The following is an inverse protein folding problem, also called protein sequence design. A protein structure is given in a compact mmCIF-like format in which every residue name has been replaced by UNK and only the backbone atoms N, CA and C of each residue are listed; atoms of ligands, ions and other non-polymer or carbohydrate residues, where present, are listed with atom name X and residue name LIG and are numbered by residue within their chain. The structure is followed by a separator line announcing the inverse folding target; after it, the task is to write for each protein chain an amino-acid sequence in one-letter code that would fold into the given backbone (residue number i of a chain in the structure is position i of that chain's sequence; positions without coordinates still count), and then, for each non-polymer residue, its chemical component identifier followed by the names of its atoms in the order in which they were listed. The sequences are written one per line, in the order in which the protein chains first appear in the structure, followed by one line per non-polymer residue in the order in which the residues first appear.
data_IF_555749370033
#
_entry.id   IF_555749370033
#
_cell.length_a   1.000
_cell.length_b   1.000
_cell.length_c   1.000
_cell.angle_alpha   90.00
_cell.angle_beta   90.00
_cell.angle_gamma   90.00
#
_symmetry.space_group_name_H-M   'P 1'
#
loop_
_entity.id
_entity.type
_entity.pdbx_description
1 polymer ?
#
# COMPACT_ATOMS: atom_id res chain seq x y z
N UNK A 1 -33.78 -25.30 -19.34
CA UNK A 1 -33.20 -24.82 -18.29
C UNK A 1 -31.57 -24.93 -18.60
N UNK A 2 -30.63 -24.02 -18.85
CA UNK A 2 -29.24 -24.72 -19.16
C UNK A 2 -28.65 -24.01 -18.13
N UNK A 3 -28.90 -25.32 -17.00
CA UNK A 3 -27.73 -24.67 -15.69
C UNK A 3 -26.48 -24.24 -15.95
N UNK A 4 -26.18 -23.13 -16.12
CA UNK A 4 -24.91 -22.55 -16.27
C UNK A 4 -24.21 -23.16 -14.77
N UNK A 5 -23.36 -23.88 -14.82
CA UNK A 5 -22.31 -24.79 -13.90
C UNK A 5 -20.69 -24.17 -14.18
N UNK A 6 -20.88 -22.74 -14.05
CA UNK A 6 -19.96 -22.02 -13.94
C UNK A 6 -19.53 -21.90 -12.52
N UNK A 7 -18.52 -22.55 -11.82
CA UNK A 7 -18.02 -23.03 -10.24
C UNK A 7 -18.16 -21.83 -9.78
N UNK A 8 -18.83 -21.44 -8.30
CA UNK A 8 -19.01 -20.19 -7.72
C UNK A 8 -17.63 -19.31 -7.25
N UNK A 9 -17.65 -18.17 -7.56
CA UNK A 9 -16.08 -17.51 -7.16
C UNK A 9 -16.06 -17.53 -6.15
N UNK A 10 -14.71 -18.27 -5.52
CA UNK A 10 -14.12 -17.72 -4.28
C UNK A 10 -13.48 -16.41 -4.01
N UNK A 11 -14.95 -15.69 -3.20
CA UNK A 11 -14.41 -14.55 -2.71
C UNK A 11 -12.91 -14.51 -1.74
N UNK A 12 -12.44 -15.68 -1.47
CA UNK A 12 -11.63 -15.85 -0.38
C UNK A 12 -10.08 -15.97 -1.02
N UNK A 13 -10.02 -16.12 -2.25
CA UNK A 13 -9.39 -16.46 -3.00
C UNK A 13 -8.82 -15.09 -3.99
N UNK A 14 -7.46 -14.75 -4.11
CA UNK A 14 -7.12 -13.27 -5.04
C UNK A 14 -7.75 -13.81 -6.54
N UNK A 15 -7.98 -12.85 -7.22
CA UNK A 15 -8.29 -13.11 -8.96
C UNK A 15 -7.12 -13.63 -9.66
N UNK A 16 -6.08 -13.17 -9.36
CA UNK A 16 -5.52 -13.54 -10.59
C UNK A 16 -3.96 -14.55 -9.42
N UNK A 17 -2.87 -15.34 -10.06
CA UNK A 17 -2.31 -16.07 -9.47
C UNK A 17 -1.17 -15.13 -8.97
N UNK A 18 -1.03 -15.48 -7.45
CA UNK A 18 0.06 -14.40 -6.53
C UNK A 18 1.30 -15.15 -6.99
N UNK A 19 1.20 -16.46 -7.47
CA UNK A 19 2.73 -17.08 -7.48
C UNK A 19 3.71 -16.50 -8.42
N UNK A 20 2.75 -15.50 -9.62
CA UNK A 20 3.54 -15.19 -10.41
C UNK A 20 3.68 -13.77 -10.44
N UNK A 21 4.58 -12.97 -10.22
CA UNK A 21 5.01 -11.43 -10.52
C UNK A 21 4.01 -10.80 -11.21
N UNK A 22 3.09 -11.25 -12.41
CA UNK A 22 2.42 -10.68 -13.07
C UNK A 22 0.72 -10.85 -12.71
N UNK A 23 0.81 -11.57 -11.77
CA UNK A 23 -0.72 -11.83 -10.91
C UNK A 23 -0.53 -10.74 -9.49
N UNK A 24 0.30 -11.25 -9.24
CA UNK A 24 0.68 -9.82 -8.24
C UNK A 24 0.62 -8.55 -8.50
N UNK A 25 1.05 -8.27 -9.77
CA UNK A 25 0.81 -6.76 -10.36
C UNK A 25 -0.21 -6.35 -10.86
N UNK A 26 -1.12 -7.37 -11.46
CA UNK A 26 -2.31 -6.95 -11.69
C UNK A 26 -3.17 -7.04 -10.70
N UNK A 27 -3.12 -7.91 -9.61
CA UNK A 27 -4.00 -7.36 -8.27
C UNK A 27 -3.47 -6.33 -7.53
N UNK A 28 -2.25 -5.70 -7.63
CA UNK A 28 -2.07 -4.31 -6.83
C UNK A 28 -2.83 -3.66 -7.91
N UNK A 29 -2.51 -3.58 -9.38
CA UNK A 29 -3.33 -2.76 -10.50
C UNK A 29 -4.56 -2.53 -10.01
N UNK A 30 -5.27 -3.23 -9.76
CA UNK A 30 -6.54 -3.62 -9.71
C UNK A 30 -7.04 -2.80 -8.34
N UNK A 31 -6.41 -3.01 -6.93
CA UNK A 31 -6.54 -1.83 -6.19
C UNK A 31 -6.30 -1.03 -5.61
N UNK A 32 -5.04 -0.37 -6.61
CA UNK A 32 -4.72 0.81 -6.64
C UNK A 32 -5.57 1.73 -7.67
N UNK A 33 -6.52 1.21 -8.34
CA UNK A 33 -7.30 1.77 -9.24
C UNK A 33 -7.89 3.38 -8.59
N UNK A 34 -7.23 4.24 -9.22
CA UNK A 34 -7.61 5.54 -8.63
C UNK A 34 -9.05 5.79 -8.69
N UNK A 35 -9.81 5.73 -9.84
CA UNK A 35 -11.60 5.03 -9.97
C UNK A 35 -11.90 5.26 -8.43
N UNK A 36 -11.55 4.59 -7.79
CA UNK A 36 -12.28 3.67 -6.38
C UNK A 36 -11.95 4.73 -5.64
N UNK A 37 -10.96 5.81 -6.06
CA UNK A 37 -11.32 6.99 -4.65
C UNK A 37 -12.48 7.48 -4.59
N UNK A 38 -13.17 7.90 -5.69
CA UNK A 38 -14.17 8.99 -5.92
C UNK A 38 -15.68 8.11 -5.92
N UNK A 39 -15.30 7.15 -4.99
CA UNK A 39 -16.69 6.07 -4.74
C UNK A 39 -17.35 6.45 -3.81
N UNK A 40 -18.61 7.27 -3.62
CA UNK A 40 -19.49 7.29 -2.34
C UNK A 40 -19.60 6.58 -1.18
N UNK A 41 -19.90 6.62 -0.13
CA UNK A 41 -19.79 6.00 0.95
C UNK A 41 -21.55 5.10 1.16
N UNK A 42 -22.39 5.28 -0.11
CA UNK A 42 -23.66 4.39 -0.36
C UNK A 42 -23.29 3.55 -1.37
N UNK A 43 -22.33 3.86 -2.48
CA UNK A 43 -21.89 2.85 -3.32
C UNK A 43 -20.66 2.13 -2.42
N UNK A 44 -20.26 1.90 -2.01
CA UNK A 44 -19.04 1.26 -0.91
C UNK A 44 -20.19 0.43 0.15
N UNK A 45 -20.79 0.78 0.70
CA UNK A 45 -22.19 -0.54 1.29
C UNK A 45 -22.51 -0.57 0.02
N UNK A 46 -23.50 -0.61 -0.72
CA UNK A 46 -24.22 -1.53 -1.55
C UNK A 46 -22.95 -2.26 -2.35
N UNK A 47 -21.77 -2.43 -2.88
CA UNK A 47 -20.87 -3.43 -3.21
C UNK A 47 -20.53 -4.11 -1.57
N UNK A 48 -20.13 -3.82 -0.46
CA UNK A 48 -20.24 -4.89 0.61
C UNK A 48 -21.63 -5.59 0.36
N UNK A 49 -22.91 -5.19 0.84
CA UNK A 49 -23.79 -5.96 0.75
C UNK A 49 -23.86 -6.52 -0.35
N UNK A 50 -24.13 -6.66 -1.34
CA UNK A 50 -23.41 -7.35 -2.80
C UNK A 50 -22.65 -8.55 -2.49
N UNK A 51 -21.10 -8.32 -1.59
CA UNK A 51 -20.47 -9.33 -1.37
C UNK A 51 -21.17 -10.24 -0.19
N UNK A 52 -21.90 -9.77 0.63
CA UNK A 52 -22.68 -10.48 1.43
C UNK A 52 -23.51 -11.41 0.93
N UNK A 53 -24.68 -10.80 0.60
CA UNK A 53 -25.31 -11.67 -0.22
C UNK A 53 -24.81 -12.77 -1.05
N UNK A 54 -23.77 -12.44 -1.72
CA UNK A 54 -22.81 -13.36 -2.37
C UNK A 54 -22.58 -14.61 -1.65
N UNK A 55 -22.17 -14.17 -0.64
CA UNK A 55 -21.62 -15.38 0.65
C UNK A 55 -22.62 -16.09 0.72
N UNK A 56 -23.66 -15.51 0.99
CA UNK A 56 -25.19 -16.00 1.78
C UNK A 56 -25.59 -17.17 0.33
N UNK A 57 -25.69 -17.13 -1.08
CA UNK A 57 -26.38 -17.44 -2.08
C UNK A 57 -27.96 -16.29 -2.35
N UNK A 58 -27.87 -15.53 -2.18
CA UNK A 58 -28.80 -14.33 -1.86
C UNK A 58 -28.69 -13.08 -2.69
N UNK A 59 -27.69 -13.67 -4.03
CA UNK A 59 -27.44 -12.56 -5.27
C UNK A 59 -28.78 -11.97 -5.94
N UNK A 60 -28.33 -10.76 -6.02
CA UNK A 60 -29.68 -9.85 -7.10
C UNK A 60 -29.79 -10.97 -8.32
N UNK A 61 -30.58 -11.23 -8.98
CA UNK A 61 -31.30 -11.82 -10.37
C UNK A 61 -30.32 -11.18 -11.41
N UNK A 62 -29.62 -11.74 -12.52
CA UNK A 62 -28.81 -10.77 -13.39
C UNK A 62 -27.20 -10.24 -12.64
N UNK A 63 -27.21 -10.96 -11.54
CA UNK A 63 -25.58 -10.54 -11.01
C UNK A 63 -24.39 -11.47 -12.24
N UNK A 64 -23.94 -10.72 -12.57
CA UNK A 64 -22.64 -11.31 -13.77
C UNK A 64 -21.41 -11.53 -12.92
N UNK A 65 -20.55 -12.18 -13.61
CA UNK A 65 -19.06 -12.71 -12.93
C UNK A 65 -18.12 -11.25 -12.93
N UNK A 66 -18.86 -10.27 -13.97
CA UNK A 66 -17.52 -9.09 -13.62
C UNK A 66 -18.17 -8.25 -12.41
N UNK A 67 -19.33 -8.49 -12.60
CA UNK A 67 -19.70 -7.49 -11.48
C UNK A 67 -19.31 -7.69 -9.72
N UNK A 68 -19.63 -9.18 -9.22
CA UNK A 68 -18.74 -9.75 -8.49
C UNK A 68 -17.08 -9.61 -7.97
N UNK A 69 -16.67 -9.55 -9.27
CA UNK A 69 -15.02 -8.91 -9.23
C UNK A 69 -14.60 -7.89 -8.90
N UNK A 70 -15.49 -6.62 -9.47
CA UNK A 70 -15.49 -5.20 -9.27
C UNK A 70 -16.26 -5.27 -8.07
N UNK A 71 -16.70 -5.66 -7.49
CA UNK A 71 -17.34 -5.13 -6.09
C UNK A 71 -16.41 -5.88 -5.20
N UNK A 72 -15.99 -7.02 -5.73
CA UNK A 72 -14.72 -7.46 -4.67
C UNK A 72 -13.52 -6.72 -4.28
N UNK A 73 -12.96 -6.02 -5.54
CA UNK A 73 -11.88 -4.91 -5.86
C UNK A 73 -12.18 -3.60 -5.18
N UNK A 74 -13.78 -3.03 -5.51
CA UNK A 74 -14.13 -1.86 -4.57
C UNK A 74 -14.02 -2.37 -2.74
N UNK A 75 -14.51 -3.47 -2.55
CA UNK A 75 -14.36 -3.57 -1.41
C UNK A 75 -12.81 -3.59 -0.64
N UNK A 76 -12.02 -4.45 -1.09
CA UNK A 76 -11.03 -4.46 -0.76
C UNK A 76 -9.72 -3.18 -0.89
N UNK A 77 -10.39 -2.19 -1.96
CA UNK A 77 -9.95 -1.03 -1.67
C UNK A 77 -10.09 -0.18 -0.96
N UNK A 78 -11.03 -0.12 0.06
CA UNK A 78 -11.95 0.84 0.93
C UNK A 78 -12.17 0.36 2.46
N UNK A 79 -11.91 -1.18 2.64
CA UNK A 79 -12.44 -1.54 3.81
C UNK A 79 -10.82 -2.53 4.26
N UNK A 80 -10.46 -2.13 5.50
CA UNK A 80 -9.45 -3.02 6.10
C UNK A 80 -9.78 -4.51 6.19
N UNK A 81 -8.59 -5.54 5.72
CA UNK A 81 -8.90 -6.69 5.58
C UNK A 81 -9.22 -7.55 6.59
N UNK A 82 -8.73 -6.85 7.73
CA UNK A 82 -9.10 -7.76 8.89
C UNK A 82 -9.92 -7.27 10.05
N UNK A 83 -10.37 -5.95 9.85
CA UNK A 83 -11.38 -5.60 10.73
C UNK A 83 -12.93 -5.56 10.38
N UNK A 84 -13.00 -5.19 8.65
CA UNK A 84 -13.75 -4.93 7.67
C UNK A 84 -14.30 -3.30 7.98
N UNK A 85 -13.43 -2.57 8.39
CA UNK A 85 -13.90 -1.34 9.10
C UNK A 85 -13.31 -0.58 7.43
N UNK A 86 -14.36 0.66 7.21
CA UNK A 86 -14.29 1.60 6.08
C UNK A 86 -12.86 2.48 6.62
N UNK A 87 -12.04 2.09 5.87
CA UNK A 87 -10.81 2.80 5.80
C UNK A 87 -10.76 4.85 5.17
N UNK A 88 -9.96 5.65 6.30
CA UNK A 88 -9.84 7.09 5.46
C UNK A 88 -9.10 6.83 3.99
N UNK A 89 -10.47 7.73 2.67
CA UNK A 89 -9.93 8.30 1.65
C UNK A 89 -8.51 8.28 1.71
N UNK A 90 -7.56 9.14 2.25
CA UNK A 90 -6.46 9.62 2.28
C UNK A 90 -5.54 8.32 2.46
N UNK A 91 -6.03 7.59 3.27
CA UNK A 91 -5.29 6.12 3.70
C UNK A 91 -5.34 5.14 2.99
N UNK A 92 -6.53 5.39 1.66
CA UNK A 92 -6.13 3.95 1.28
C UNK A 92 -5.47 4.23 -0.24
N UNK A 93 -5.33 2.66 -0.45
CA UNK A 93 -3.89 1.82 -1.75
C UNK A 93 -4.31 2.90 -2.79
N UNK A 94 -6.07 3.25 -3.28
CA UNK A 94 -6.35 3.65 -4.15
C UNK A 94 -6.32 5.30 -4.07
N UNK A 95 -5.74 5.92 -2.89
CA UNK A 95 -5.35 7.44 -2.93
C UNK A 95 -3.83 7.47 -3.00
N UNK A 96 -3.09 6.62 -2.80
CA UNK A 96 -1.54 6.91 -2.52
C UNK A 96 -0.87 7.22 -3.62
N UNK A 97 -1.77 6.73 -5.25
CA UNK A 97 -0.85 7.42 -6.18
C UNK A 97 -1.33 8.89 -6.80
N UNK A 98 -2.61 9.08 -6.52
CA UNK A 98 -3.19 10.43 -6.80
C UNK A 98 -2.06 11.63 -5.63
N UNK A 99 -2.45 11.35 -4.60
CA UNK A 99 -2.17 12.00 -3.21
C UNK A 99 -0.40 12.05 -3.92
N UNK A 100 0.12 11.20 -3.91
CA UNK A 100 1.55 11.02 -4.12
C UNK A 100 2.04 11.75 -5.46
N UNK A 101 1.16 11.87 -6.27
CA UNK A 101 1.42 13.03 -7.99
C UNK A 101 1.16 14.40 -7.25
N UNK A 102 0.28 14.54 -6.67
CA UNK A 102 -0.06 15.90 -6.10
C UNK A 102 1.09 16.32 -5.10
N UNK A 103 1.15 15.86 -4.05
CA UNK A 103 2.85 16.54 -3.17
C UNK A 103 4.30 16.10 -4.14
N UNK A 104 4.46 14.92 -5.02
CA UNK A 104 5.23 15.60 -5.79
C UNK A 104 5.65 16.72 -6.81
N UNK A 105 4.01 17.09 -7.80
CA UNK A 105 3.84 18.29 -8.46
C UNK A 105 4.11 19.29 -7.42
N UNK A 106 3.92 19.26 -6.28
CA UNK A 106 3.98 20.75 -5.18
C UNK A 106 5.42 20.77 -4.67
N UNK A 107 6.29 19.86 -4.57
CA UNK A 107 7.33 19.80 -3.99
C UNK A 107 8.44 19.93 -5.67
N UNK A 108 7.98 19.92 -6.58
CA UNK A 108 8.60 20.00 -8.13
C UNK A 108 8.04 21.43 -8.12
N UNK A 109 6.99 22.17 -7.83
CA UNK A 109 6.48 23.21 -8.62
C UNK A 109 7.04 24.49 -7.47
N UNK A 110 7.41 23.95 -5.75
CA UNK A 110 7.36 25.21 -5.04
C UNK A 110 8.70 24.89 -4.79
N UNK A 111 9.99 24.13 -5.16
CA UNK A 111 11.75 24.06 -4.58
C UNK A 111 12.06 24.82 -4.72
N UNK A 112 11.77 26.53 -4.91
CA UNK A 112 12.56 27.51 -5.00
C UNK A 112 12.72 28.48 -3.72
N UNK A 113 11.77 27.91 -2.76
CA UNK A 113 11.02 27.99 -1.43
C UNK A 113 12.02 27.31 -0.42
N UNK A 114 12.88 28.08 0.61
CA UNK A 114 13.12 26.98 1.47
C UNK A 114 12.12 26.74 2.73
N UNK A 115 10.76 27.59 3.22
CA UNK A 115 9.81 27.47 4.00
C UNK A 115 8.91 26.34 2.78
N UNK A 116 8.62 26.46 1.85
CA UNK A 116 7.89 25.63 1.21
C UNK A 116 8.87 24.44 0.95
N UNK A 117 9.68 23.86 1.04
CA UNK A 117 10.58 22.50 0.54
C UNK A 117 10.42 21.72 2.17
N UNK A 118 10.05 22.78 3.08
CA UNK A 118 10.22 22.13 4.70
C UNK A 118 8.81 21.39 4.19
N UNK A 119 7.85 22.40 4.18
CA UNK A 119 6.61 22.08 4.56
C UNK A 119 6.11 20.64 3.37
N UNK A 120 6.19 21.07 2.29
CA UNK A 120 6.29 19.82 1.16
C UNK A 120 6.94 18.44 1.78
N UNK A 121 8.18 18.55 2.10
CA UNK A 121 8.47 17.32 2.73
C UNK A 121 7.63 16.61 3.73
N UNK A 122 7.54 17.44 5.14
CA UNK A 122 6.74 17.46 5.95
C UNK A 122 5.27 16.57 5.28
N UNK A 123 5.00 17.36 4.72
CA UNK A 123 3.46 17.07 4.50
C UNK A 123 3.24 15.53 3.63
N UNK A 124 4.70 15.18 2.46
CA UNK A 124 4.72 13.96 1.80
C UNK A 124 5.07 13.03 3.36
N UNK A 125 5.86 13.28 4.05
CA UNK A 125 5.84 12.39 5.18
C UNK A 125 4.80 11.91 5.90
N UNK A 126 4.39 12.82 6.36
CA UNK A 126 2.70 13.07 6.88
C UNK A 126 1.89 11.84 6.09
N UNK A 127 1.70 12.18 4.84
CA UNK A 127 1.06 11.27 4.08
C UNK A 127 1.77 10.14 4.15
N UNK A 128 2.99 9.54 3.89
CA UNK A 128 3.32 8.15 3.91
C UNK A 128 2.84 7.40 5.50
N UNK A 129 3.61 8.43 6.39
CA UNK A 129 2.98 8.08 7.41
C UNK A 129 1.30 7.49 7.97
N UNK A 130 0.34 8.41 7.31
CA UNK A 130 -1.12 7.91 7.51
C UNK A 130 -1.23 6.76 6.64
N UNK A 131 -1.17 6.34 5.40
CA UNK A 131 -0.99 5.41 4.57
C UNK A 131 -0.72 3.98 5.13
N UNK A 132 0.64 4.49 5.84
CA UNK A 132 1.01 3.30 6.80
C UNK A 132 0.06 2.70 7.76
N UNK A 133 -0.03 3.74 8.50
CA UNK A 133 -0.90 3.73 9.71
C UNK A 133 -2.37 3.12 9.26
N UNK A 134 -3.01 3.57 8.41
CA UNK A 134 -3.88 2.86 7.19
C UNK A 134 -4.24 1.27 6.81
N UNK A 135 -2.85 1.48 6.55
CA UNK A 135 -2.66 -0.39 6.11
C UNK A 135 -1.78 -1.22 6.61
N UNK A 136 -1.78 -0.56 7.87
CA UNK A 136 -1.37 -1.72 9.14
C UNK A 136 -1.69 -3.08 9.28
N UNK A 137 -0.65 -3.94 9.02
CA UNK A 137 -1.55 -5.45 9.39
C UNK A 137 -1.61 -5.73 10.56
N UNK A 138 -3.38 -6.11 10.56
CA UNK A 138 -3.58 -6.28 12.63
C UNK A 138 -3.15 -7.37 12.76
N UNK A 139 -2.21 -8.73 12.14
CA UNK A 139 -1.90 -9.25 13.06
C UNK A 139 -0.74 -9.68 13.10
N UNK A 140 0.39 -8.64 12.79
CA UNK A 140 1.60 -7.96 12.96
C UNK A 140 1.67 -6.66 13.11
N UNK A 141 1.02 -6.55 14.39
CA UNK A 141 0.75 -5.03 15.26
C UNK A 141 1.88 -4.11 14.94
N UNK A 142 2.15 -3.31 14.24
CA UNK A 142 3.29 -2.40 14.25
C UNK A 142 2.92 -1.35 15.57
N UNK A 143 3.58 -1.13 16.55
CA UNK A 143 3.43 -0.40 17.26
C UNK A 143 3.55 1.48 16.97
N UNK A 144 2.74 1.84 17.73
CA UNK A 144 2.66 3.23 17.30
C UNK A 144 3.54 4.10 17.68
N UNK A 145 4.47 3.56 18.47
CA UNK A 145 6.04 4.34 18.69
C UNK A 145 6.82 3.43 17.48
N UNK A 146 6.56 2.69 16.83
CA UNK A 146 7.35 2.60 16.16
C UNK A 146 7.42 3.00 14.64
N UNK A 147 5.54 2.83 14.66
CA UNK A 147 5.17 4.40 13.53
C UNK A 147 5.67 6.18 13.62
N UNK A 148 5.86 6.62 14.87
CA UNK A 148 6.35 7.86 15.19
C UNK A 148 7.46 7.85 15.07
N UNK A 149 8.59 6.81 15.44
CA UNK A 149 9.86 6.75 15.30
C UNK A 149 10.00 6.82 13.30
N UNK A 150 9.47 5.86 12.80
CA UNK A 150 10.28 5.64 11.62
C UNK A 150 9.52 7.16 11.16
N UNK A 151 8.54 7.98 11.06
CA UNK A 151 7.99 9.13 10.61
C UNK A 151 8.98 10.38 10.96
N UNK A 152 9.36 10.39 12.19
CA UNK A 152 9.95 11.40 12.99
C UNK A 152 11.76 11.14 11.78
N UNK A 153 12.55 9.97 11.69
CA UNK A 153 13.40 9.91 11.48
C UNK A 153 13.22 10.26 9.97
N UNK A 154 12.54 9.37 9.25
CA UNK A 154 12.22 9.28 7.75
C UNK A 154 12.55 11.22 7.18
N UNK A 155 11.17 11.66 8.02
CA UNK A 155 11.28 13.42 8.12
C UNK A 155 12.40 14.24 8.22
N UNK A 156 13.28 13.88 9.48
CA UNK A 156 14.64 14.31 9.69
C UNK A 156 15.30 14.07 8.60
N UNK A 157 15.67 13.34 7.93
CA UNK A 157 16.31 12.85 6.79
C UNK A 157 15.79 13.38 5.46
N UNK A 158 14.60 13.49 5.17
CA UNK A 158 13.78 14.00 3.75
C UNK A 158 14.66 15.38 4.34
N UNK A 159 14.39 16.01 5.35
CA UNK A 159 14.63 17.39 5.54
C UNK A 159 16.01 17.92 5.17
N UNK A 160 17.07 17.33 6.04
CA UNK A 160 18.56 17.15 5.96
C UNK A 160 19.01 17.18 4.60
N UNK A 161 18.66 16.16 3.68
CA UNK A 161 19.00 15.94 2.18
C UNK A 161 18.16 17.06 1.07
N UNK A 162 16.69 17.37 1.61
CA UNK A 162 16.57 18.68 0.68
C UNK A 162 17.03 20.00 0.87
N UNK A 163 17.55 20.38 1.93
CA UNK A 163 18.12 21.52 2.42
C UNK A 163 19.44 21.42 2.01
N UNK A 164 20.20 20.70 2.46
CA UNK A 164 21.72 20.17 1.97
C UNK A 164 22.32 20.04 0.71
N UNK A 165 21.23 19.15 -0.01
CA UNK A 165 21.65 19.38 -1.40
C UNK A 165 21.00 20.75 -2.09
N UNK A 166 19.63 21.36 -1.84
CA UNK A 166 19.50 22.87 -2.32
C UNK A 166 21.09 23.99 -1.85
N UNK A 167 21.37 23.82 -0.68
CA UNK A 167 22.01 24.79 -0.34
C UNK A 167 23.63 24.17 -1.20
N UNK A 168 23.86 23.11 -1.45
CA UNK A 168 25.23 22.79 -1.96
C UNK A 168 24.85 23.02 -3.70
N UNK A 169 23.82 22.68 -4.21
CA UNK A 169 23.37 23.08 -5.49
C UNK A 169 23.42 24.14 -6.10
N UNK A 170 23.11 25.35 -4.80
CA UNK A 170 22.92 26.92 -4.63
C UNK A 170 23.92 27.80 -5.52
N UNK A 171 24.25 28.35 -6.51
CA UNK A 171 24.71 28.65 -7.10
C UNK A 171 26.01 27.37 -8.07
N UNK A 172 25.53 26.67 -7.53
CA UNK A 172 26.72 25.11 -9.00
C UNK A 172 25.77 24.82 -9.82
N UNK A 173 24.79 24.66 -9.70
CA UNK A 173 23.87 23.87 -10.71
C UNK A 173 22.58 24.27 -11.26
N UNK A 174 22.23 23.76 -12.67
CA UNK A 174 21.77 24.41 -12.95
C UNK A 174 20.17 24.05 -12.52
N UNK A 175 18.78 25.69 -12.51
CA UNK A 175 17.59 25.57 -12.29
C UNK A 175 16.93 24.14 -12.43
N UNK A 176 17.19 23.47 -13.48
CA UNK A 176 16.88 21.88 -13.75
C UNK A 176 17.17 20.92 -12.56
N UNK A 177 18.65 20.98 -12.40
CA UNK A 177 19.24 19.72 -11.50
C UNK A 177 18.65 20.31 -9.93
N UNK A 178 18.58 21.26 -9.72
CA UNK A 178 17.79 21.86 -8.29
C UNK A 178 16.38 21.10 -8.12
N UNK A 179 15.87 21.06 -9.17
CA UNK A 179 14.32 20.94 -9.65
C UNK A 179 14.21 19.25 -8.92
N UNK A 180 15.09 18.67 -8.94
CA UNK A 180 15.13 17.25 -8.70
C UNK A 180 15.78 16.87 -7.03
N UNK A 181 15.86 17.79 -6.23
CA UNK A 181 16.35 17.89 -4.47
C UNK A 181 15.49 17.28 -3.84
N UNK A 182 14.01 17.48 -4.52
CA UNK A 182 13.01 16.60 -3.79
C UNK A 182 13.35 14.99 -3.79
N UNK A 183 13.44 14.36 -5.25
CA UNK A 183 13.33 13.06 -5.43
C UNK A 183 14.37 12.54 -4.78
N UNK A 184 15.60 13.41 -4.65
CA UNK A 184 16.43 12.55 -3.54
C UNK A 184 16.50 12.22 -2.03
N UNK A 185 15.59 13.64 -1.53
CA UNK A 185 15.26 13.68 -0.61
C UNK A 185 14.26 12.42 0.02
N UNK A 186 13.51 12.42 -1.28
CA UNK A 186 12.43 11.06 -0.57
C UNK A 186 12.54 9.93 -0.98
N UNK A 187 13.79 9.87 -1.61
CA UNK A 187 14.49 8.19 -1.91
C UNK A 187 15.69 8.43 -0.60
N UNK A 188 16.29 9.16 0.26
CA UNK A 188 16.21 9.06 1.37
C UNK A 188 15.79 9.04 2.53
N UNK A 189 14.82 9.63 2.63
CA UNK A 189 13.54 9.26 3.47
C UNK A 189 13.03 8.06 3.20
N UNK A 190 12.58 7.11 2.57
CA UNK A 190 12.03 5.81 1.96
C UNK A 190 13.34 4.87 2.78
N UNK A 191 14.84 4.96 2.37
CA UNK A 191 15.57 4.33 2.94
C UNK A 191 16.23 4.08 4.21
N UNK A 192 15.29 4.55 5.29
CA UNK A 192 15.09 5.20 6.45
C UNK A 192 13.75 4.13 7.01
N UNK A 193 12.65 4.84 6.04
CA UNK A 193 10.88 4.22 6.05
C UNK A 193 11.16 2.71 6.17
N UNK A 194 11.72 2.09 4.74
CA UNK A 194 11.13 0.99 4.82
C UNK A 194 11.68 0.07 5.58
N UNK A 195 13.27 0.15 6.45
CA UNK A 195 13.47 -0.66 7.10
C UNK A 195 12.89 -0.25 8.58
N UNK A 196 12.32 0.48 9.00
CA UNK A 196 11.87 0.88 10.28
C UNK A 196 10.53 0.29 10.48
N UNK A 197 9.82 0.48 9.39
CA UNK A 197 8.28 -0.21 9.43
C UNK A 197 8.31 -1.94 8.81
N UNK A 198 9.84 -2.56 8.50
CA UNK A 198 9.81 -3.71 8.98
C UNK A 198 10.30 -4.18 9.72
N UNK A 199 11.07 -3.47 10.89
CA UNK A 199 11.87 -3.75 11.92
C UNK A 199 11.71 -5.20 12.23
N UNK A 200 10.16 -5.18 12.49
CA UNK A 200 9.70 -6.51 13.19
C UNK A 200 9.94 -7.69 12.30
N UNK A 201 9.79 -8.05 11.01
CA UNK A 201 10.35 -9.00 10.58
C UNK A 201 11.46 -8.97 10.13
N UNK A 202 12.19 -8.17 9.78
CA UNK A 202 13.86 -7.81 10.00
C UNK A 202 14.07 -8.38 11.19
N UNK A 203 13.78 -8.71 12.80
CA UNK A 203 14.53 -9.10 13.62
C UNK A 203 13.81 -10.30 13.77
N UNK A 204 12.62 -10.51 14.02
CA UNK A 204 11.83 -11.56 14.47
C UNK A 204 11.90 -12.36 13.55
N UNK A 205 11.75 -12.55 12.22
CA UNK A 205 11.82 -13.42 11.07
C UNK A 205 10.24 -13.53 10.78
N UNK A 206 9.50 -14.37 9.77
CA UNK A 206 8.29 -14.74 9.42
C UNK A 206 7.99 -16.04 9.40
N UNK A 207 6.56 -16.40 9.87
CA UNK A 207 6.08 -17.86 10.25
C UNK A 207 6.01 -17.95 8.56
N UNK A 208 6.44 -19.39 8.40
CA UNK A 208 6.84 -20.05 7.41
C UNK A 208 5.82 -21.23 7.78
N UNK A 209 4.39 -20.91 6.79
CA UNK A 209 3.69 -22.27 6.99
C UNK A 209 3.53 -23.18 5.96
N UNK A 210 3.17 -24.19 6.31
CA UNK A 210 2.97 -25.61 5.37
C UNK A 210 1.72 -25.67 4.29
N UNK A 211 1.58 -26.42 3.77
CA UNK A 211 0.48 -26.59 2.66
C UNK A 211 -0.86 -26.63 3.39
N UNK A 212 -1.41 -26.82 4.44
CA UNK A 212 -2.42 -27.34 5.01
C UNK A 212 -2.57 -25.63 6.18
N UNK A 213 -1.43 -24.95 5.80
CA UNK A 213 -1.74 -23.77 7.01
C UNK A 213 -0.79 -23.54 8.24
N UNK A 214 0.01 -24.95 8.34
CA UNK A 214 0.53 -25.58 9.93
C UNK A 214 1.75 -24.58 10.18
N UNK A 215 2.29 -23.69 11.17
CA UNK A 215 3.22 -22.81 10.98
C UNK A 215 4.66 -24.30 11.57
N UNK A 216 5.48 -23.81 10.29
CA UNK A 216 6.50 -24.70 10.40
C UNK A 216 7.96 -24.65 10.36
N UNK A 217 8.07 -22.91 11.29
CA UNK A 217 9.22 -22.37 11.23
C UNK A 217 9.53 -21.03 11.12
N UNK A 218 10.20 -20.20 12.25
CA UNK A 218 10.55 -18.99 11.70
C UNK A 218 11.27 -18.37 11.20
N UNK A 219 11.45 -18.03 10.08
CA UNK A 219 13.08 -18.44 9.11
C UNK A 219 13.38 -16.67 9.30
N UNK A 220 14.48 -16.64 10.33
CA UNK A 220 15.63 -15.50 9.97
C UNK A 220 16.14 -15.64 8.90
N UNK A 221 16.41 -16.46 7.46
CA UNK A 221 17.18 -16.55 6.84
C UNK A 221 16.75 -16.38 5.43
N UNK A 222 15.76 -15.84 5.32
CA UNK A 222 15.11 -14.98 3.89
C UNK A 222 15.64 -13.58 3.74
N UNK A 223 16.56 -13.20 4.63
CA UNK A 223 17.01 -11.35 4.41
C UNK A 223 17.02 -10.98 2.86
N UNK A 224 17.75 -12.16 2.07
CA UNK A 224 18.01 -11.73 0.81
C UNK A 224 16.66 -11.68 -0.53
N UNK A 225 15.99 -12.10 0.04
CA UNK A 225 14.67 -12.54 -0.98
C UNK A 225 13.76 -11.59 -0.99
N UNK A 226 13.92 -10.85 0.44
CA UNK A 226 12.89 -9.02 0.09
C UNK A 226 12.84 -8.83 -0.95
N UNK A 227 14.56 -8.42 -1.67
CA UNK A 227 14.83 -7.27 -2.84
C UNK A 227 14.72 -7.96 -3.77
N UNK A 228 14.25 -9.60 -4.31
CA UNK A 228 14.09 -9.85 -5.55
C UNK A 228 12.88 -10.24 -5.67
N UNK A 229 12.07 -10.38 -6.80
CA UNK A 229 10.31 -10.76 -6.55
C UNK A 229 10.45 -12.04 -6.80
N UNK A 230 11.48 -12.84 -6.16
CA UNK A 230 11.33 -14.66 -6.93
C UNK A 230 11.07 -15.58 -5.32
N UNK A 231 11.29 -14.68 -3.98
CA UNK A 231 10.63 -15.59 -2.97
C UNK A 231 9.41 -15.49 -2.03
N UNK A 232 9.21 -14.53 -2.72
CA UNK A 232 7.24 -14.18 -2.00
C UNK A 232 6.53 -15.60 -1.86
N UNK A 233 7.30 -17.34 -1.62
CA UNK A 233 6.39 -18.10 -2.22
C UNK A 233 6.24 -19.36 -1.08
N UNK A 234 6.54 -18.62 0.27
CA UNK A 234 6.31 -19.44 1.95
C UNK A 234 6.26 -18.46 2.88
N UNK A 235 5.35 -17.60 2.71
CA UNK A 235 5.05 -16.71 3.99
C UNK A 235 3.46 -16.75 4.37
N UNK A 236 2.78 -17.15 5.75
CA UNK A 236 1.50 -17.25 6.01
C UNK A 236 0.62 -15.92 5.50
N UNK A 237 0.02 -15.55 4.63
CA UNK A 237 -1.36 -14.85 4.60
C UNK A 237 -1.04 -13.43 4.85
N UNK A 238 0.10 -13.06 4.54
CA UNK A 238 0.54 -11.56 4.72
C UNK A 238 0.41 -11.38 2.84
N UNK A 239 0.01 -11.70 1.68
CA UNK A 239 0.78 -11.13 0.48
C UNK A 239 -0.69 -11.51 -0.32
N UNK A 240 -1.52 -12.45 0.09
CA UNK A 240 -2.31 -12.71 -0.48
C UNK A 240 -4.29 -11.62 -0.36
N UNK A 241 -3.86 -11.15 0.45
CA UNK A 241 -4.76 -9.46 0.71
C UNK A 241 -4.12 -8.28 0.42
N UNK A 242 -3.54 -8.32 -0.63
CA UNK A 242 -3.15 -6.92 -1.33
C UNK A 242 -4.69 -6.97 -1.79
#
# INVERSE_FOLDING_TARGET
LVMDDTPRINLDVPRYDQSQFIGRLRHFFGITDWRLCFKTDRELEEVKELLERYRHGQEPPGTTEEKIWYAKRAYESAFHPDTGDKQNVIGRMCFQVPGGMILTGAMLTFYKSTSAVVFWQWANQSFNALVNFTNRNAKSPLSETQLAVAYVSATGAALATALGLKSFLAGRASTLLQRYVPFAAVAAANCINIPLMRQNELVNGIVVCDEDGNELANSRCNQYIYISPAGARRLCNTEDKV
#
